data_IF_983224536281
#
_entry.id   IF_983224536281
#
_cell.length_a   1.000
_cell.length_b   1.000
_cell.length_c   1.000
_cell.angle_alpha   90.00
_cell.angle_beta   90.00
_cell.angle_gamma   90.00
#
_symmetry.space_group_name_H-M   'P 1'
#
loop_
_entity.id
_entity.type
_entity.pdbx_description
1 polymer ?
#
# COMPACT_ATOMS: atom_id res chain seq x y z
N UNK A 1 42.72 0.74 -6.72
CA UNK A 1 41.36 1.03 -8.07
C UNK A 1 40.20 0.29 -6.94
N UNK A 2 39.24 0.64 -5.42
CA UNK A 2 38.79 0.14 -5.16
C UNK A 2 37.52 0.98 -4.48
N UNK A 3 36.86 2.58 -4.37
CA UNK A 3 36.33 2.75 -4.28
C UNK A 3 34.80 2.95 -4.77
N UNK A 4 34.44 2.47 -6.19
CA UNK A 4 33.50 2.71 -6.54
C UNK A 4 32.21 1.59 -6.53
N UNK A 5 32.42 1.10 -5.36
CA UNK A 5 31.48 -0.50 -5.10
C UNK A 5 30.55 -0.32 -4.19
N UNK A 6 29.10 -0.43 -5.18
CA UNK A 6 27.74 0.37 -4.38
C UNK A 6 27.65 -0.78 -2.73
N UNK A 7 27.70 -0.33 -2.05
CA UNK A 7 27.33 -0.94 -0.40
C UNK A 7 26.20 -1.97 -0.11
N UNK A 8 24.76 -1.23 -0.58
CA UNK A 8 24.13 -1.89 -1.49
C UNK A 8 23.90 -3.12 -1.92
N UNK A 9 24.38 -3.33 -3.04
CA UNK A 9 24.43 -4.49 -3.82
C UNK A 9 25.23 -5.37 -3.36
N UNK A 10 26.88 -5.13 -2.79
CA UNK A 10 27.12 -5.86 -1.26
C UNK A 10 26.52 -6.62 -0.53
N UNK A 11 25.49 -5.47 0.53
CA UNK A 11 24.56 -6.39 0.86
C UNK A 11 23.69 -7.56 0.49
N UNK A 12 22.81 -6.90 -0.07
CA UNK A 12 21.64 -7.67 -0.93
C UNK A 12 22.01 -9.09 -2.21
N UNK A 13 23.51 -8.85 -2.29
CA UNK A 13 24.49 -10.22 -2.96
C UNK A 13 24.40 -10.79 -2.16
N UNK A 14 24.69 -10.75 -0.94
CA UNK A 14 25.29 -11.52 0.16
C UNK A 14 23.72 -12.44 0.43
N UNK A 15 22.80 -12.15 0.22
CA UNK A 15 21.05 -13.22 0.40
C UNK A 15 21.76 -14.27 0.46
N UNK A 16 22.49 -14.75 -0.72
CA UNK A 16 23.52 -16.16 -0.81
C UNK A 16 24.96 -15.79 -0.32
N UNK A 17 24.57 -16.39 1.03
CA UNK A 17 25.96 -16.46 1.53
C UNK A 17 27.54 -16.55 1.05
N UNK A 18 28.21 -15.80 0.93
CA UNK A 18 29.28 -15.58 -0.06
C UNK A 18 29.40 -14.66 -1.35
N UNK A 19 28.32 -14.33 -1.79
CA UNK A 19 28.23 -13.84 -3.38
C UNK A 19 28.30 -12.30 -3.00
N UNK A 20 28.31 -11.60 -1.68
CA UNK A 20 28.47 -10.31 -1.38
C UNK A 20 29.89 -9.81 -1.02
N UNK A 21 30.81 -11.21 -0.33
CA UNK A 21 31.69 -10.47 -0.04
C UNK A 21 33.06 -11.00 -1.52
N UNK A 22 32.54 -11.85 -2.46
CA UNK A 22 32.92 -11.80 -3.88
C UNK A 22 33.06 -10.54 -4.77
N UNK A 23 31.65 -9.91 -4.10
CA UNK A 23 31.54 -8.51 -4.69
C UNK A 23 32.37 -7.27 -4.21
N UNK A 24 33.00 -7.71 -3.10
CA UNK A 24 33.82 -6.81 -2.37
C UNK A 24 34.89 -6.98 -2.26
N UNK A 25 35.30 -7.94 -2.78
CA UNK A 25 36.66 -8.65 -3.21
C UNK A 25 37.48 -8.99 -2.08
N UNK A 26 36.92 -10.15 -1.23
CA UNK A 26 37.22 -11.03 -0.09
C UNK A 26 37.55 -12.16 -0.38
N UNK A 27 38.04 -13.16 -1.28
CA UNK A 27 37.74 -14.32 -1.97
C UNK A 27 37.63 -15.59 -0.65
N UNK A 28 38.39 -15.03 0.98
CA UNK A 28 38.36 -16.21 1.83
C UNK A 28 36.96 -16.78 2.41
N UNK A 29 36.52 -15.53 2.56
CA UNK A 29 35.23 -15.54 2.73
C UNK A 29 34.18 -15.40 2.13
N UNK A 30 34.08 -15.58 0.62
CA UNK A 30 33.28 -15.72 -0.50
C UNK A 30 33.26 -17.30 -0.63
N UNK A 31 34.73 -18.51 -0.22
CA UNK A 31 34.23 -19.28 -0.20
C UNK A 31 33.75 -20.12 1.01
N UNK A 32 34.31 -19.69 1.98
CA UNK A 32 33.89 -20.25 3.64
C UNK A 32 32.21 -20.29 3.70
N UNK A 33 31.88 -19.13 3.80
CA UNK A 33 30.55 -18.80 4.17
C UNK A 33 29.31 -19.84 3.08
N UNK A 34 29.45 -20.13 1.98
CA UNK A 34 28.32 -20.78 1.05
C UNK A 34 29.22 -22.63 1.45
N UNK A 35 30.49 -22.51 1.99
CA UNK A 35 30.52 -24.06 1.89
C UNK A 35 30.19 -24.20 3.34
N UNK A 36 29.98 -23.67 4.54
CA UNK A 36 29.46 -23.80 5.68
C UNK A 36 27.80 -23.81 5.82
N UNK A 37 27.68 -22.86 4.71
CA UNK A 37 25.75 -23.31 4.65
C UNK A 37 24.98 -24.20 3.73
N UNK A 38 25.56 -24.56 2.79
CA UNK A 38 25.47 -25.67 2.00
C UNK A 38 25.77 -26.78 2.37
N UNK A 39 26.98 -26.68 2.65
CA UNK A 39 27.84 -27.55 3.44
C UNK A 39 26.72 -28.35 4.54
N UNK A 40 26.57 -27.71 5.69
CA UNK A 40 26.23 -27.98 6.44
C UNK A 40 24.37 -28.66 6.09
N UNK A 41 24.01 -27.85 5.09
CA UNK A 41 22.17 -27.99 4.42
C UNK A 41 22.24 -29.33 4.07
N UNK A 42 23.50 -29.93 2.96
CA UNK A 42 23.03 -30.49 2.16
C UNK A 42 23.88 -32.00 2.97
N UNK A 43 24.71 -31.75 3.85
CA UNK A 43 25.22 -32.45 4.58
C UNK A 43 24.57 -33.36 5.29
N UNK A 44 23.70 -32.34 6.33
CA UNK A 44 22.57 -32.93 7.23
C UNK A 44 21.56 -33.68 6.59
N UNK A 45 20.85 -32.95 5.63
CA UNK A 45 19.92 -33.70 4.75
C UNK A 45 20.51 -35.06 4.15
N UNK A 46 21.55 -35.37 3.57
CA UNK A 46 22.13 -36.53 3.20
C UNK A 46 22.17 -37.74 4.81
N UNK A 47 23.15 -37.11 5.76
CA UNK A 47 22.75 -37.80 6.76
C UNK A 47 21.34 -38.03 7.40
N UNK A 48 20.83 -37.57 7.21
CA UNK A 48 19.15 -37.72 7.53
C UNK A 48 18.29 -38.92 6.98
N UNK A 49 18.72 -39.08 5.39
CA UNK A 49 18.43 -40.07 4.79
C UNK A 49 19.32 -41.23 5.09
N UNK A 50 20.32 -41.13 5.14
CA UNK A 50 21.63 -42.54 5.53
C UNK A 50 20.87 -43.22 6.86
N UNK A 51 20.40 -42.08 7.68
CA UNK A 51 20.36 -42.42 9.35
C UNK A 51 18.42 -42.39 9.61
N UNK A 52 17.86 -41.93 8.62
CA UNK A 52 16.64 -42.60 8.77
C UNK A 52 15.83 -41.67 9.81
N UNK A 53 16.56 -40.45 10.44
CA UNK A 53 16.13 -39.36 11.35
C UNK A 53 15.73 -37.86 10.61
N UNK A 54 14.49 -37.91 10.53
CA UNK A 54 13.93 -36.39 10.86
C UNK A 54 14.58 -35.51 11.71
N UNK A 55 15.02 -35.41 12.46
CA UNK A 55 15.87 -34.93 13.57
C UNK A 55 17.02 -33.90 13.29
N UNK A 56 17.32 -34.62 12.63
CA UNK A 56 19.13 -34.15 12.00
C UNK A 56 18.74 -33.34 10.61
N UNK A 57 17.44 -33.32 10.07
CA UNK A 57 16.91 -32.50 9.19
C UNK A 57 17.05 -31.17 9.44
N UNK A 58 16.47 -31.35 11.08
CA UNK A 58 15.47 -29.86 11.14
C UNK A 58 16.97 -29.30 11.68
N UNK A 59 17.98 -30.08 12.52
CA UNK A 59 19.37 -29.72 13.49
C UNK A 59 19.96 -29.10 12.28
N UNK A 60 20.06 -29.29 11.12
CA UNK A 60 21.04 -29.04 10.07
C UNK A 60 20.63 -27.73 9.61
N UNK A 61 19.33 -27.67 9.12
CA UNK A 61 18.25 -26.50 8.87
C UNK A 61 18.70 -25.15 9.61
N UNK A 62 18.51 -25.66 11.14
CA UNK A 62 19.17 -24.63 11.68
C UNK A 62 20.72 -24.16 12.27
N UNK A 63 21.16 -25.71 12.10
CA UNK A 63 22.22 -25.21 11.55
C UNK A 63 22.92 -24.15 10.72
N UNK A 64 22.05 -24.43 9.13
CA UNK A 64 22.63 -23.47 8.18
C UNK A 64 21.96 -22.07 8.13
N UNK A 65 21.02 -21.52 9.27
CA UNK A 65 20.35 -20.75 9.07
C UNK A 65 21.38 -20.24 9.89
N UNK A 66 21.73 -20.77 11.12
CA UNK A 66 23.06 -20.09 12.08
C UNK A 66 24.03 -19.15 11.11
N UNK A 67 24.65 -20.11 10.30
CA UNK A 67 25.57 -19.75 9.11
C UNK A 67 25.61 -18.64 8.37
N UNK A 68 24.06 -18.43 8.24
CA UNK A 68 23.39 -17.51 7.20
C UNK A 68 23.47 -16.14 8.23
N UNK A 69 22.99 -15.99 8.97
CA UNK A 69 23.06 -15.17 10.10
C UNK A 69 24.63 -14.57 10.45
N UNK A 70 25.27 -15.28 10.73
CA UNK A 70 26.89 -15.25 10.75
C UNK A 70 27.63 -14.10 9.47
N UNK A 71 27.11 -15.15 8.46
CA UNK A 71 27.78 -14.02 6.96
C UNK A 71 27.31 -13.09 6.58
N UNK A 72 25.62 -12.68 7.19
CA UNK A 72 25.20 -11.40 7.00
C UNK A 72 25.68 -10.32 7.78
N UNK A 73 25.81 -10.78 9.39
CA UNK A 73 26.74 -10.38 10.52
C UNK A 73 28.15 -9.61 10.08
N UNK A 74 28.83 -10.75 9.43
CA UNK A 74 30.05 -10.28 9.04
C UNK A 74 30.39 -9.32 7.72
N UNK A 75 29.29 -9.40 7.01
CA UNK A 75 29.20 -8.84 5.83
C UNK A 75 28.40 -7.04 6.05
N UNK A 76 27.63 -6.79 7.04
CA UNK A 76 27.24 -5.90 7.66
C UNK A 76 28.56 -5.07 8.41
N UNK A 77 29.72 -6.09 9.39
CA UNK A 77 30.90 -5.66 9.94
C UNK A 77 31.48 -4.78 9.22
N UNK A 78 31.59 -5.80 7.46
CA UNK A 78 32.84 -5.51 6.45
C UNK A 78 32.35 -3.75 6.08
N UNK A 79 30.85 -3.80 5.45
CA UNK A 79 30.48 -2.67 5.08
C UNK A 79 30.32 -1.36 6.20
N UNK A 80 30.07 -1.07 7.29
CA UNK A 80 30.44 -0.63 8.24
C UNK A 80 32.27 -0.16 8.03
N UNK A 81 32.84 -0.77 8.19
CA UNK A 81 34.14 -0.45 8.33
C UNK A 81 34.53 -0.05 6.89
N UNK A 82 34.08 0.07 5.69
CA UNK A 82 34.71 0.21 4.56
C UNK A 82 34.41 2.10 4.36
N UNK A 83 35.57 2.84 4.47
CA UNK A 83 35.42 4.30 3.84
C UNK A 83 34.47 4.61 2.90
N UNK A 84 33.87 5.59 2.93
CA UNK A 84 32.56 6.33 2.36
C UNK A 84 33.51 6.55 0.55
N UNK A 85 33.34 6.56 -0.44
CA UNK A 85 33.97 6.95 -1.59
C UNK A 85 34.18 8.40 -1.76
N UNK A 86 33.68 9.15 -0.84
CA UNK A 86 33.46 10.50 -0.78
C UNK A 86 34.34 10.76 0.37
N UNK A 87 35.10 9.69 1.24
CA UNK A 87 35.72 10.47 2.67
C UNK A 87 37.17 9.99 2.11
N UNK A 88 37.34 8.90 0.94
CA UNK A 88 39.04 9.23 -0.15
C UNK A 88 39.41 10.55 -0.78
N UNK A 89 38.52 11.06 -1.37
CA UNK A 89 38.45 12.06 -1.86
C UNK A 89 38.83 13.26 -1.34
N UNK A 90 38.10 13.70 0.26
CA UNK A 90 38.70 14.47 1.06
C UNK A 90 40.12 14.62 1.49
N UNK A 91 40.90 13.06 1.92
CA UNK A 91 42.21 12.68 2.62
C UNK A 91 43.12 12.84 1.15
N UNK A 92 42.77 13.33 0.06
CA UNK A 92 43.86 13.46 -1.29
C UNK A 92 44.22 14.86 -1.59
N UNK A 93 42.94 15.81 -1.07
CA UNK A 93 43.15 17.39 -0.83
C UNK A 93 44.19 17.83 -0.07
N UNK A 94 43.92 16.89 1.48
CA UNK A 94 44.96 17.28 2.67
C UNK A 94 46.35 16.95 2.34
N UNK A 95 46.78 15.73 1.41
CA UNK A 95 48.06 15.15 1.29
C UNK A 95 49.20 16.08 0.71
N UNK A 96 48.79 17.40 0.24
CA UNK A 96 49.73 18.13 -0.84
C UNK A 96 50.12 19.99 -0.20
N UNK A 97 49.88 19.90 0.98
CA UNK A 97 50.65 20.96 1.88
C UNK A 97 50.93 20.77 3.59
N UNK A 98 51.76 19.68 3.16
CA UNK A 98 52.34 19.74 4.25
C UNK A 98 54.14 19.01 4.08
N UNK A 99 54.99 20.71 3.41
CA UNK A 99 56.31 20.41 3.43
C UNK A 99 56.97 20.06 5.01
N UNK A 100 57.73 19.70 5.78
CA UNK A 100 58.54 19.26 6.57
C UNK A 100 58.96 20.41 7.69
N UNK A 101 58.29 21.23 8.37
CA UNK A 101 58.89 22.20 9.00
C UNK A 101 58.61 20.85 10.61
N UNK A 102 59.86 21.05 11.08
CA UNK A 102 59.99 20.52 12.48
C UNK A 102 59.82 21.89 13.20
N UNK A 103 59.46 21.85 14.28
CA UNK A 103 59.00 23.18 15.11
C UNK A 103 58.65 22.72 16.45
N UNK A 104 59.31 22.99 17.55
CA UNK A 104 58.91 22.75 18.75
C UNK A 104 57.67 23.11 19.69
N UNK A 105 57.53 22.17 20.70
CA UNK A 105 56.55 22.33 21.68
C UNK A 105 56.42 23.51 22.50
N UNK A 106 55.24 24.65 22.25
CA UNK A 106 55.06 25.28 22.88
C UNK A 106 54.60 25.51 24.32
N UNK A 107 55.31 25.64 25.48
CA UNK A 107 54.80 25.37 26.75
C UNK A 107 54.58 26.98 27.36
N UNK A 108 53.72 26.98 27.77
CA UNK A 108 53.06 29.09 28.16
C UNK A 108 53.85 29.20 29.27
N UNK A 109 54.68 30.45 29.60
CA UNK A 109 55.13 30.71 30.70
C UNK A 109 54.69 32.19 30.72
N UNK A 110 53.93 32.62 31.91
CA UNK A 110 53.19 34.08 32.32
C UNK A 110 54.65 34.95 32.72
N UNK A 111 54.86 35.94 32.47
CA UNK A 111 55.79 36.96 33.07
C UNK A 111 54.85 38.39 32.97
N UNK A 112 54.59 38.97 33.55
CA UNK A 112 54.27 40.71 33.93
C UNK A 112 55.40 41.95 33.43
N UNK A 113 55.13 42.72 33.10
CA UNK A 113 55.32 43.96 33.10
C UNK A 113 54.91 45.66 33.03
N UNK A 114 54.22 46.25 33.79
CA UNK A 114 53.39 47.37 34.06
C UNK A 114 54.52 48.56 33.41
N UNK A 115 53.66 49.87 33.02
CA UNK A 115 53.64 50.82 33.22
C UNK A 115 54.33 51.98 32.20
N UNK A 116 53.20 52.49 31.76
CA UNK A 116 53.99 54.41 31.92
C UNK A 116 52.48 55.28 31.24
N UNK A 117 52.09 56.02 31.96
CA UNK A 117 50.96 57.15 31.88
C UNK A 117 51.59 58.32 30.73
N UNK A 118 50.34 58.85 29.98
CA UNK A 118 50.75 60.32 29.11
C UNK A 118 49.57 61.01 29.04
N UNK A 119 48.97 61.48 29.44
CA UNK A 119 47.96 62.37 28.85
C UNK A 119 48.06 63.44 27.47
N UNK A 120 46.95 63.42 26.96
CA UNK A 120 46.37 64.99 26.46
C UNK A 120 44.99 65.00 25.90
N UNK A 121 44.33 66.02 26.80
CA UNK A 121 42.82 66.02 26.06
C UNK A 121 42.29 66.71 25.11
N UNK A 122 40.87 66.66 24.71
CA UNK A 122 39.44 67.10 24.18
C UNK A 122 40.23 67.98 23.14
N UNK A 123 39.58 68.21 21.35
CA UNK A 123 38.36 68.82 21.27
C UNK A 123 37.27 68.38 20.17
N UNK A 124 36.38 68.50 20.12
CA UNK A 124 35.22 68.46 19.41
C UNK A 124 34.63 69.19 17.74
N UNK A 125 34.20 68.30 16.96
CA UNK A 125 33.60 68.76 16.29
C UNK A 125 33.63 68.64 14.50
N UNK A 126 33.00 67.58 13.52
CA UNK A 126 33.55 67.60 12.47
C UNK A 126 32.74 66.31 11.55
N UNK A 127 31.40 66.03 11.81
CA UNK A 127 30.89 65.89 10.67
C UNK A 127 31.31 65.79 8.98
N UNK A 128 32.22 64.81 8.28
CA UNK A 128 32.58 64.50 7.19
C UNK A 128 32.28 63.28 6.60
N UNK A 129 31.81 62.90 5.77
CA UNK A 129 31.61 61.54 5.12
C UNK A 129 32.67 61.25 4.25
N UNK A 130 33.73 60.26 4.36
CA UNK A 130 34.46 59.89 3.19
C UNK A 130 34.45 58.19 3.04
N UNK A 131 33.97 58.03 1.88
CA UNK A 131 33.80 57.13 1.14
C UNK A 131 35.03 55.92 1.31
N UNK A 132 34.38 55.08 1.79
CA UNK A 132 35.79 53.43 1.73
C UNK A 132 35.40 53.03 0.22
N UNK A 133 36.76 53.10 -0.31
CA UNK A 133 37.10 52.41 -1.81
C UNK A 133 36.57 50.48 -1.67
N UNK A 134 35.48 50.54 -2.57
CA UNK A 134 35.63 49.28 -3.60
C UNK A 134 36.82 48.07 -3.38
N UNK A 135 37.02 47.11 -2.69
CA UNK A 135 37.78 45.89 -2.84
C UNK A 135 36.52 45.31 -3.08
N UNK A 136 36.72 44.79 -4.95
CA UNK A 136 35.72 44.08 -5.46
C UNK A 136 35.65 42.99 -5.06
N UNK A 137 34.45 42.19 -4.70
CA UNK A 137 34.47 41.02 -4.52
C UNK A 137 34.45 40.51 -5.71
N UNK A 138 35.22 38.85 -6.56
CA UNK A 138 34.49 38.48 -7.49
C UNK A 138 33.36 37.88 -7.62
N UNK A 139 31.92 38.04 -8.21
CA UNK A 139 31.21 37.44 -8.60
C UNK A 139 31.28 36.01 -9.40
N UNK A 140 31.40 35.10 -9.01
CA UNK A 140 31.91 33.62 -9.36
C UNK A 140 30.22 32.98 -8.79
N UNK A 141 29.47 33.27 -9.69
CA UNK A 141 28.16 32.53 -9.13
C UNK A 141 28.41 30.73 -9.62
N UNK A 142 29.14 30.21 -8.72
CA UNK A 142 28.48 28.80 -8.51
C UNK A 142 28.77 28.20 -7.62
N UNK A 143 27.27 28.32 -6.73
CA UNK A 143 27.00 27.85 -5.67
C UNK A 143 26.71 26.14 -5.89
N UNK A 144 28.02 25.66 -5.81
CA UNK A 144 28.43 23.93 -5.74
C UNK A 144 26.89 23.67 -5.05
N UNK A 145 26.14 22.92 -5.11
CA UNK A 145 25.33 22.27 -3.26
C UNK A 145 26.45 21.95 -2.82
N UNK A 146 26.24 22.53 -1.43
CA UNK A 146 27.07 21.73 -0.55
C UNK A 146 26.90 20.01 -0.34
N UNK A 147 27.23 19.27 -0.96
CA UNK A 147 27.19 17.74 -1.14
C UNK A 147 27.98 17.47 0.46
N UNK A 148 26.37 16.92 0.90
CA UNK A 148 26.14 16.63 2.42
C UNK A 148 26.63 15.62 2.62
N UNK A 149 27.78 15.38 2.98
CA UNK A 149 28.92 14.34 3.66
C UNK A 149 27.67 13.60 4.52
N UNK A 150 27.09 12.38 4.24
CA UNK A 150 26.14 12.06 5.07
C UNK A 150 24.85 10.85 4.48
N UNK A 151 24.56 11.56 3.16
CA UNK A 151 23.50 11.36 2.50
C UNK A 151 23.54 9.58 1.77
N UNK A 152 23.99 9.51 1.22
CA UNK A 152 24.11 8.15 1.02
C UNK A 152 24.76 6.98 1.85
N UNK A 153 25.51 7.64 3.23
CA UNK A 153 25.67 6.69 4.27
C UNK A 153 24.25 6.06 5.34
N UNK A 154 23.85 7.51 5.45
CA UNK A 154 22.25 7.44 5.81
C UNK A 154 20.99 6.52 5.16
N UNK A 155 20.96 6.82 4.08
CA UNK A 155 20.29 5.83 3.14
C UNK A 155 20.51 4.59 3.31
N UNK A 156 21.66 3.89 2.83
CA UNK A 156 22.29 2.69 3.98
C UNK A 156 22.39 2.17 5.04
N UNK A 157 22.15 3.35 5.74
CA UNK A 157 21.71 2.45 7.35
C UNK A 157 20.43 2.37 7.46
N UNK A 158 19.74 3.58 6.95
CA UNK A 158 17.93 3.56 6.95
C UNK A 158 17.39 2.42 6.21
N UNK A 159 18.56 2.15 5.34
CA UNK A 159 17.66 0.56 4.29
C UNK A 159 18.05 -0.39 5.25
N UNK A 160 19.22 -0.49 5.72
CA UNK A 160 19.40 -1.31 6.94
C UNK A 160 18.74 -1.93 8.32
N UNK A 161 18.14 -0.52 8.41
CA UNK A 161 18.03 -0.37 10.14
C UNK A 161 16.21 -0.89 9.44
N UNK A 162 15.57 -0.73 8.33
CA UNK A 162 14.26 -0.86 7.91
C UNK A 162 14.13 -2.38 7.58
N UNK A 163 14.78 -3.14 7.33
CA UNK A 163 15.10 -4.92 7.12
C UNK A 163 14.26 -5.34 9.01
N UNK A 164 14.54 -4.20 10.06
CA UNK A 164 13.69 -4.35 11.19
C UNK A 164 12.80 -3.78 11.21
N UNK A 165 11.25 -3.97 11.29
CA UNK A 165 10.27 -3.12 10.77
C UNK A 165 10.30 -2.33 11.80
N UNK A 166 9.79 -0.80 12.12
CA UNK A 166 10.01 0.38 12.67
C UNK A 166 11.30 1.06 12.90
N UNK A 167 12.34 0.33 12.65
CA UNK A 167 13.81 1.33 12.76
C UNK A 167 14.66 1.63 11.80
N UNK A 168 13.74 1.92 10.76
CA UNK A 168 14.67 2.74 9.46
C UNK A 168 13.92 3.79 9.49
N UNK A 169 12.49 4.08 10.13
CA UNK A 169 11.65 5.15 10.77
C UNK A 169 12.63 5.82 11.65
N UNK A 170 13.09 5.38 13.19
CA UNK A 170 13.86 5.93 14.25
C UNK A 170 14.59 6.63 13.66
N UNK A 171 15.99 5.72 13.08
CA UNK A 171 16.63 6.63 12.34
C UNK A 171 16.58 7.61 11.80
N UNK A 172 16.03 7.82 11.14
CA UNK A 172 15.53 9.20 10.55
C UNK A 172 15.16 10.28 11.50
N UNK A 173 14.70 10.06 12.95
CA UNK A 173 14.10 11.05 13.74
C UNK A 173 12.54 10.69 13.38
N UNK A 174 11.89 9.78 12.41
CA UNK A 174 10.18 9.30 12.74
C UNK A 174 9.57 8.47 13.89
N UNK A 175 9.76 9.32 14.62
CA UNK A 175 9.52 8.33 16.79
C UNK A 175 8.22 7.88 16.43
N UNK A 176 6.93 8.82 15.94
CA UNK A 176 6.01 7.88 16.35
C UNK A 176 5.65 6.73 15.41
N UNK A 177 6.19 7.31 13.79
CA UNK A 177 6.21 6.12 12.89
C UNK A 177 6.67 4.88 12.48
N UNK A 178 8.03 5.27 13.43
CA UNK A 178 8.91 3.88 13.62
C UNK A 178 8.24 2.92 14.79
N UNK A 179 7.64 3.78 16.13
CA UNK A 179 7.02 3.26 17.08
C UNK A 179 5.84 2.36 16.29
N UNK A 180 5.26 3.19 15.51
CA UNK A 180 3.92 2.61 15.09
C UNK A 180 3.73 1.09 14.20
N UNK A 181 4.75 1.07 13.19
CA UNK A 181 5.35 -0.41 12.69
C UNK A 181 5.91 -1.07 13.65
N UNK A 182 6.76 -0.92 14.68
CA UNK A 182 7.13 -1.64 15.70
C UNK A 182 5.94 -2.19 16.61
N UNK A 183 4.88 -1.55 16.90
CA UNK A 183 3.91 -2.38 17.44
C UNK A 183 2.48 -3.31 16.72
N UNK A 184 2.69 -2.17 15.24
CA UNK A 184 2.12 -3.18 14.53
C UNK A 184 2.86 -4.61 14.08
N UNK A 185 4.13 -4.85 13.74
CA UNK A 185 4.52 -5.91 13.20
C UNK A 185 4.55 -6.69 14.52
N UNK A 186 5.12 -6.08 15.64
CA UNK A 186 5.75 -7.32 16.88
C UNK A 186 4.43 -7.56 17.80
N UNK A 187 3.40 -6.56 17.72
CA UNK A 187 2.24 -6.40 18.35
C UNK A 187 1.58 -7.47 17.99
N UNK A 188 1.27 -7.95 16.29
CA UNK A 188 0.45 -8.80 15.42
C UNK A 188 0.69 -9.68 16.18
N UNK A 189 2.18 -10.07 15.78
CA UNK A 189 3.09 -11.63 15.89
C UNK A 189 2.58 -12.21 17.11
N UNK A 190 2.94 -11.10 18.31
CA UNK A 190 3.01 -11.89 20.07
C UNK A 190 1.16 -12.02 20.33
N UNK A 191 0.12 -11.41 19.87
CA UNK A 191 -1.42 -11.22 19.55
C UNK A 191 -1.57 -12.86 18.96
N UNK A 192 -1.03 -12.73 17.56
CA UNK A 192 -1.37 -13.55 16.68
C UNK A 192 -0.95 -15.28 17.35
N UNK A 193 0.14 -15.37 18.05
CA UNK A 193 0.62 -16.68 18.51
C UNK A 193 -0.30 -16.81 20.00
N UNK A 194 -0.22 -15.81 21.09
CA UNK A 194 -0.67 -15.40 22.11
C UNK A 194 -2.32 -16.41 21.58
N UNK A 195 -3.27 -15.77 20.81
CA UNK A 195 -4.04 -15.89 20.17
C UNK A 195 -4.42 -17.33 20.18
N UNK A 196 -3.19 -18.11 19.07
CA UNK A 196 -3.58 -19.21 18.79
C UNK A 196 -3.52 -20.45 19.86
N UNK A 197 -2.30 -20.21 20.69
CA UNK A 197 -1.68 -20.70 21.96
C UNK A 197 -2.91 -20.83 23.17
N UNK A 198 -3.73 -19.95 23.53
CA UNK A 198 -5.01 -19.76 24.28
C UNK A 198 -5.99 -20.71 23.46
N UNK A 199 -6.64 -20.67 22.52
CA UNK A 199 -7.49 -21.19 21.75
C UNK A 199 -7.25 -22.58 21.28
N UNK A 200 -6.33 -22.88 21.07
CA UNK A 200 -5.74 -24.21 20.51
C UNK A 200 -5.64 -24.39 18.81
N UNK A 201 -6.49 -23.05 18.23
CA UNK A 201 -7.02 -22.90 16.96
C UNK A 201 -5.47 -22.65 15.90
N UNK A 202 -4.98 -23.99 15.22
CA UNK A 202 -3.76 -23.21 14.47
C UNK A 202 -4.12 -22.03 13.14
N UNK A 203 -5.77 -21.99 13.12
CA UNK A 203 -6.23 -21.28 11.93
C UNK A 203 -5.77 -19.71 12.17
N UNK A 204 -5.40 -19.39 13.19
CA UNK A 204 -5.13 -18.15 13.94
C UNK A 204 -3.34 -17.61 13.18
N UNK A 205 -2.56 -18.49 12.81
CA UNK A 205 -1.25 -18.31 12.47
C UNK A 205 -2.04 -18.47 11.25
N UNK A 206 -2.00 -18.74 10.29
CA UNK A 206 -2.60 -18.17 8.85
C UNK A 206 -3.20 -16.61 8.61
N UNK A 207 -3.81 -16.01 10.00
CA UNK A 207 -2.56 -14.13 9.85
C UNK A 207 -1.39 -14.10 9.75
N UNK A 208 -1.04 -14.71 10.05
CA UNK A 208 0.70 -14.10 9.65
C UNK A 208 1.33 -14.34 8.61
N UNK A 209 0.60 -14.40 8.14
CA UNK A 209 1.07 -14.04 6.16
C UNK A 209 0.92 -12.90 5.65
N UNK A 210 0.22 -11.65 6.85
CA UNK A 210 -0.32 -10.23 7.26
C UNK A 210 1.70 -9.39 7.24
N UNK A 211 2.16 -10.14 8.24
CA UNK A 211 3.63 -9.77 8.39
C UNK A 211 4.12 -9.48 7.68
N UNK A 212 4.75 -10.26 6.48
CA UNK A 212 5.84 -9.88 5.70
C UNK A 212 5.36 -8.92 4.46
N UNK A 213 3.60 -8.60 4.70
CA UNK A 213 3.36 -7.47 3.62
C UNK A 213 2.95 -6.33 4.89
N UNK A 214 3.06 -6.25 5.77
CA UNK A 214 3.75 -5.10 6.79
C UNK A 214 4.99 -4.89 6.67
N UNK A 215 5.99 -6.03 6.61
CA UNK A 215 7.04 -6.08 6.36
C UNK A 215 7.73 -4.89 5.31
N UNK A 216 7.09 -5.48 3.78
CA UNK A 216 7.85 -5.01 2.79
C UNK A 216 7.57 -3.75 2.68
N UNK A 217 5.89 -3.07 3.09
CA UNK A 217 5.70 -1.71 3.37
C UNK A 217 6.49 -1.09 3.83
N UNK A 218 6.52 -1.22 5.40
CA UNK A 218 7.57 -0.91 6.27
C UNK A 218 8.85 -0.37 5.60
N UNK A 219 9.34 -1.44 5.12
CA UNK A 219 10.77 -1.27 4.16
C UNK A 219 10.67 -0.18 3.07
N UNK A 220 9.88 -0.22 2.36
CA UNK A 220 9.45 0.62 1.18
C UNK A 220 9.21 2.34 2.04
N UNK A 221 8.35 2.53 2.71
CA UNK A 221 7.73 3.70 3.12
C UNK A 221 9.24 4.25 3.79
N UNK A 222 10.12 3.71 4.51
CA UNK A 222 11.33 3.95 4.87
C UNK A 222 12.15 4.56 4.05
N UNK A 223 12.53 3.68 2.65
CA UNK A 223 13.40 4.24 1.28
C UNK A 223 12.70 6.06 1.08
N UNK A 224 11.16 5.61 1.35
CA UNK A 224 10.66 6.93 0.30
C UNK A 224 10.92 7.86 1.11
N UNK A 225 10.97 8.15 2.88
CA UNK A 225 10.98 8.76 3.56
C UNK A 225 12.89 9.13 3.30
N UNK A 226 13.69 8.08 3.56
CA UNK A 226 14.89 8.73 2.75
C UNK A 226 14.90 9.77 1.77
N UNK A 227 14.45 9.10 0.47
CA UNK A 227 14.38 9.89 -0.99
C UNK A 227 13.90 11.49 -0.91
N UNK A 228 12.76 11.74 0.37
CA UNK A 228 12.01 12.99 0.06
C UNK A 228 13.04 13.81 1.42
N UNK A 229 13.87 13.36 2.54
CA UNK A 229 14.68 13.86 3.33
C UNK A 229 15.87 14.39 2.19
N UNK A 230 16.25 14.04 1.70
CA UNK A 230 17.53 13.64 0.22
C UNK A 230 16.99 15.40 -0.92
N UNK A 231 15.82 15.10 -1.00
CA UNK A 231 15.14 15.82 -2.07
C UNK A 231 15.29 17.78 -0.91
N UNK A 232 15.22 17.57 -0.02
CA UNK A 232 15.72 18.81 0.68
C UNK A 232 13.72 18.98 1.18
N UNK A 233 12.97 18.12 1.88
CA UNK A 233 11.57 18.46 2.10
C UNK A 233 12.01 18.03 3.31
N UNK A 234 11.12 18.55 4.60
CA UNK A 234 11.10 18.88 5.94
C UNK A 234 10.11 17.20 6.22
N UNK A 235 10.86 16.47 7.06
CA UNK A 235 10.03 15.27 7.83
C UNK A 235 9.21 16.20 8.57
N UNK A 236 7.66 15.32 8.63
CA UNK A 236 7.42 15.67 9.88
C UNK A 236 6.91 14.21 10.44
N UNK A 237 7.01 14.11 11.82
CA UNK A 237 6.66 12.77 12.44
C UNK A 237 5.55 12.93 12.45
N UNK A 238 4.92 11.50 11.97
CA UNK A 238 3.09 11.11 12.24
C UNK A 238 2.72 10.03 12.30
N UNK A 239 1.99 9.91 12.79
CA UNK A 239 1.56 7.93 13.51
C UNK A 239 1.33 7.64 11.80
N UNK A 240 0.91 6.36 11.33
CA UNK A 240 0.24 6.38 10.05
C UNK A 240 -1.43 6.30 10.06
N UNK A 241 -1.71 6.38 11.41
CA UNK A 241 -3.26 6.79 12.08
C UNK A 241 -3.56 8.02 11.62
N UNK A 242 -2.50 8.84 12.27
CA UNK A 242 -3.13 10.34 12.10
C UNK A 242 -3.02 10.73 10.23
N UNK A 243 -1.86 9.90 9.86
CA UNK A 243 -1.97 10.34 8.43
C UNK A 243 -2.97 10.11 7.41
N UNK A 244 -3.60 9.17 7.92
CA UNK A 244 -5.60 8.67 7.73
C UNK A 244 -6.21 9.38 7.97
N UNK A 245 -5.95 10.07 9.03
CA UNK A 245 -6.98 11.20 9.86
C UNK A 245 -7.01 12.32 9.25
N UNK A 246 -5.74 12.80 8.94
CA UNK A 246 -5.94 14.17 8.17
C UNK A 246 -6.87 14.37 6.96
N UNK A 247 -6.28 13.53 6.25
CA UNK A 247 -7.29 13.64 4.92
C UNK A 247 -9.22 14.29 5.83
N UNK A 248 -9.63 13.36 6.30
CA UNK A 248 -10.72 13.57 7.59
C UNK A 248 -10.65 15.20 7.84
N UNK A 249 -9.60 15.96 8.46
CA UNK A 249 -9.33 17.13 8.72
C UNK A 249 -9.59 18.44 7.93
N UNK A 250 -9.71 17.97 6.28
CA UNK A 250 -10.21 18.77 5.50
C UNK A 250 -11.21 18.55 4.71
N UNK A 251 -12.24 17.74 5.57
CA UNK A 251 -13.53 17.38 5.50
C UNK A 251 -13.76 16.41 3.94
N UNK A 252 -12.81 16.10 3.84
CA UNK A 252 -12.15 15.11 2.65
C UNK A 252 -11.87 13.86 3.27
N UNK A 253 -13.30 12.99 3.13
CA UNK A 253 -13.22 11.39 3.78
C UNK A 253 -11.80 10.78 2.28
N UNK A 254 -11.33 10.13 2.96
CA UNK A 254 -9.84 9.11 2.50
C UNK A 254 -9.73 8.17 1.32
N UNK A 255 -9.87 8.68 0.27
CA UNK A 255 -10.35 7.60 -1.13
C UNK A 255 -9.82 6.50 -1.20
N UNK A 256 -8.86 6.22 -0.35
CA UNK A 256 -8.04 5.02 0.20
C UNK A 256 -9.25 3.96 0.84
N UNK A 257 -9.73 4.39 2.07
CA UNK A 257 -10.74 3.85 2.77
C UNK A 257 -11.73 3.96 1.80
N UNK A 258 -12.57 4.75 0.93
CA UNK A 258 -13.35 4.37 0.55
C UNK A 258 -13.35 3.54 -0.42
N UNK A 259 -12.39 3.56 -1.12
CA UNK A 259 -11.72 1.95 -2.37
C UNK A 259 -11.92 0.72 -1.82
N UNK A 260 -11.10 0.58 -0.42
CA UNK A 260 -11.10 -0.15 0.28
C UNK A 260 -12.75 -0.59 1.13
N UNK A 261 -13.39 0.08 1.37
CA UNK A 261 -15.20 -0.08 2.10
C UNK A 261 -16.02 -0.59 0.64
N UNK A 262 -15.65 -0.15 -0.39
CA UNK A 262 -16.09 -0.36 -1.72
C UNK A 262 -15.80 -1.61 -2.02
N UNK A 263 -15.22 -2.52 -2.25
CA UNK A 263 -15.07 -4.25 -1.26
C UNK A 263 -16.51 -4.55 -0.85
N UNK A 264 -16.84 -4.08 0.06
CA UNK A 264 -18.06 -4.59 0.75
C UNK A 264 -19.66 -3.51 -0.18
N UNK A 265 -20.24 -4.44 -0.48
CA UNK A 265 -21.27 -3.74 -1.52
C UNK A 265 -21.97 -3.13 -0.29
N UNK A 266 -22.05 -1.81 -1.10
CA UNK A 266 -22.56 -0.37 -0.35
C UNK A 266 -22.18 0.41 0.59
N UNK A 267 -20.91 -0.36 1.14
CA UNK A 267 -20.21 0.40 2.28
C UNK A 267 -19.26 1.51 2.10
N UNK A 268 -18.79 1.73 0.83
CA UNK A 268 -18.21 2.89 -0.06
C UNK A 268 -18.73 3.85 -0.41
N UNK A 269 -20.17 3.55 -0.46
CA UNK A 269 -21.02 4.45 -0.75
C UNK A 269 -21.40 5.26 0.31
N UNK A 270 -21.78 4.58 1.19
CA UNK A 270 -22.77 5.23 2.92
C UNK A 270 -20.93 6.07 3.18
N UNK A 271 -19.66 5.31 2.91
CA UNK A 271 -18.47 6.00 3.67
C UNK A 271 -18.38 7.34 3.10
N UNK A 272 -18.95 7.65 1.35
CA UNK A 272 -19.05 8.63 0.46
C UNK A 272 -19.82 9.71 0.99
N UNK A 273 -20.96 9.66 1.62
CA UNK A 273 -22.01 9.97 2.04
C UNK A 273 -23.22 9.80 0.95
N UNK A 274 -22.82 9.02 0.64
CA UNK A 274 -24.30 8.45 -0.85
C UNK A 274 -25.34 7.60 -0.13
N UNK A 275 -25.96 8.05 0.98
CA UNK A 275 -26.71 7.32 1.26
C UNK A 275 -27.96 5.88 1.04
N UNK A 276 -28.55 6.59 0.06
CA UNK A 276 -29.69 6.18 -0.70
C UNK A 276 -28.71 4.93 -1.24
N UNK A 277 -27.50 5.99 -2.12
CA UNK A 277 -27.39 4.51 -2.70
C UNK A 277 -26.46 3.19 -2.36
N UNK A 278 -25.48 3.89 -1.10
CA UNK A 278 -25.40 2.63 -0.70
C UNK A 278 -26.03 1.77 -0.34
N UNK A 279 -27.10 2.28 0.87
CA UNK A 279 -28.55 1.17 1.29
C UNK A 279 -28.98 0.30 0.57
N UNK A 280 -29.14 0.91 -0.41
CA UNK A 280 -29.76 0.11 -2.09
C UNK A 280 -28.76 -0.97 -2.52
N UNK A 281 -27.64 -0.63 -2.57
CA UNK A 281 -26.76 -2.06 -3.32
C UNK A 281 -26.10 -2.92 -2.02
N UNK A 282 -25.80 -2.22 -0.19
CA UNK A 282 -26.14 -3.29 0.55
C UNK A 282 -27.71 -4.01 1.04
N UNK A 283 -28.94 -3.40 0.66
CA UNK A 283 -29.88 -4.43 0.78
C UNK A 283 -29.79 -4.98 -0.46
N UNK A 284 -29.86 -4.76 -1.97
CA UNK A 284 -29.47 -6.00 -2.84
C UNK A 284 -28.87 -7.10 -2.61
N UNK A 285 -27.07 -6.69 -2.20
CA UNK A 285 -26.50 -7.76 -1.75
C UNK A 285 -26.70 -8.65 -0.78
N UNK A 286 -26.93 -8.18 0.19
CA UNK A 286 -27.08 -9.07 1.47
C UNK A 286 -28.50 -9.76 1.29
N UNK A 287 -29.55 -9.33 1.10
CA UNK A 287 -31.08 -9.50 0.55
C UNK A 287 -31.22 -10.52 -0.37
N UNK A 288 -30.47 -10.39 -1.40
CA UNK A 288 -29.80 -11.43 -2.18
C UNK A 288 -29.41 -12.78 -1.67
N UNK A 289 -28.30 -12.42 -1.34
CA UNK A 289 -27.81 -14.03 -0.62
C UNK A 289 -28.83 -14.64 0.22
N UNK A 290 -29.30 -13.97 1.10
CA UNK A 290 -30.14 -13.81 2.44
C UNK A 290 -31.38 -14.96 1.35
N UNK A 291 -31.94 -13.96 0.57
CA UNK A 291 -33.42 -14.90 -0.29
C UNK A 291 -33.15 -16.40 -1.15
N UNK A 292 -31.60 -16.10 -1.89
CA UNK A 292 -31.05 -17.21 -2.33
C UNK A 292 -31.02 -18.78 -1.28
N UNK A 293 -30.21 -18.69 -0.45
CA UNK A 293 -30.28 -19.21 0.89
C UNK A 293 -31.52 -19.94 1.26
N UNK A 294 -32.23 -19.09 1.53
CA UNK A 294 -33.97 -19.59 2.36
C UNK A 294 -34.74 -20.17 1.01
N UNK A 295 -34.40 -19.69 0.12
CA UNK A 295 -35.18 -20.11 -0.99
C UNK A 295 -34.55 -21.59 -1.64
N UNK A 296 -33.47 -21.55 -1.59
CA UNK A 296 -32.38 -22.53 -1.93
C UNK A 296 -32.25 -22.59 -3.05
N UNK A 297 -32.22 -21.35 -3.88
CA UNK A 297 -32.09 -20.64 -5.19
C UNK A 297 -30.70 -21.33 -5.74
N UNK A 298 -29.59 -22.06 -5.79
CA UNK A 298 -28.53 -22.38 -5.89
C UNK A 298 -28.13 -21.70 -7.44
N UNK A 299 -28.86 -22.19 -8.69
CA UNK A 299 -28.96 -22.06 -9.44
C UNK A 299 -28.83 -20.31 -10.03
N UNK A 300 -28.98 -20.03 -9.21
CA UNK A 300 -29.23 -18.11 -9.32
C UNK A 300 -28.04 -17.61 -8.81
N UNK A 301 -27.19 -18.61 -7.60
CA UNK A 301 -25.43 -17.88 -7.02
C UNK A 301 -24.96 -17.13 -7.70
N UNK A 302 -25.33 -17.18 -9.30
CA UNK A 302 -24.15 -16.14 -10.17
C UNK A 302 -24.57 -15.27 -10.05
N UNK A 303 -25.71 -14.65 -9.68
CA UNK A 303 -26.20 -13.14 -9.23
C UNK A 303 -25.48 -12.27 -8.30
N UNK A 304 -25.16 -13.21 -7.28
CA UNK A 304 -24.07 -12.68 -6.12
C UNK A 304 -22.80 -11.96 -6.55
N UNK A 305 -22.18 -12.66 -7.42
CA UNK A 305 -21.14 -12.25 -7.39
C UNK A 305 -21.07 -10.74 -9.05
N UNK A 306 -22.28 -10.79 -9.59
CA UNK A 306 -23.05 -9.60 -10.36
C UNK A 306 -22.70 -8.85 -9.52
N UNK A 307 -23.88 -8.75 -8.77
CA UNK A 307 -23.97 -7.39 -7.76
C UNK A 307 -22.87 -6.98 -7.12
N UNK A 308 -21.94 -8.04 -6.65
CA UNK A 308 -21.13 -7.49 -6.18
C UNK A 308 -20.06 -6.71 -6.79
N UNK A 309 -19.88 -7.28 -8.18
CA UNK A 309 -18.83 -6.15 -8.79
C UNK A 309 -19.77 -5.39 -9.53
N UNK A 310 -20.86 -5.42 -9.65
CA UNK A 310 -21.48 -3.96 -10.16
C UNK A 310 -21.42 -2.91 -8.74
N UNK A 311 -21.52 -3.39 -7.99
CA UNK A 311 -21.14 -2.49 -6.17
C UNK A 311 -20.03 -2.13 -6.47
N UNK A 312 -18.76 -2.82 -6.54
CA UNK A 312 -17.24 -2.89 -6.13
C UNK A 312 -17.10 -1.47 -7.30
N UNK A 313 -17.23 -2.07 -8.62
CA UNK A 313 -17.02 -0.72 -9.73
C UNK A 313 -17.65 0.42 -9.71
N UNK A 314 -18.95 0.49 -9.13
CA UNK A 314 -19.78 1.53 -8.84
C UNK A 314 -19.00 2.15 -7.38
N UNK A 315 -18.28 1.45 -6.55
CA UNK A 315 -17.72 2.29 -5.54
C UNK A 315 -16.37 3.01 -5.92
N UNK A 316 -15.83 2.20 -6.56
CA UNK A 316 -14.66 3.07 -7.45
C UNK A 316 -14.50 3.85 -8.33
N UNK A 317 -15.69 4.15 -9.15
CA UNK A 317 -15.90 5.03 -9.84
C UNK A 317 -16.29 6.74 -8.99
N UNK A 318 -17.53 6.26 -7.78
CA UNK A 318 -17.64 7.20 -6.32
C UNK A 318 -16.20 7.86 -5.92
N UNK A 319 -15.27 6.69 -5.70
CA UNK A 319 -14.48 6.84 -4.84
C UNK A 319 -13.22 7.66 -5.69
N UNK A 320 -13.02 7.72 -7.34
CA UNK A 320 -12.92 8.24 -8.47
C UNK A 320 -12.49 10.06 -8.59
N UNK A 321 -14.42 9.65 -8.63
CA UNK A 321 -14.76 11.17 -8.61
C UNK A 321 -14.86 11.87 -7.32
N UNK A 322 -14.56 11.46 -5.82
CA UNK A 322 -14.65 12.16 -4.69
C UNK A 322 -13.51 13.29 -4.85
N UNK A 323 -13.56 14.54 -4.77
CA UNK A 323 -13.14 15.95 -4.72
C UNK A 323 -12.71 16.37 -5.84
N UNK A 324 -13.19 15.80 -6.80
CA UNK A 324 -12.91 16.70 -8.40
C UNK A 324 -14.25 17.01 -8.61
N UNK A 325 -15.44 16.16 -8.36
CA UNK A 325 -17.04 16.90 -8.41
C UNK A 325 -17.61 16.77 -7.28
N UNK A 326 -18.61 17.62 -7.27
CA UNK A 326 -20.20 17.46 -6.32
C UNK A 326 -20.76 15.86 -6.14
N UNK A 327 -20.39 14.93 -5.60
CA UNK A 327 -21.33 13.79 -5.38
C UNK A 327 -22.36 14.38 -5.19
N UNK A 328 -23.55 13.96 -6.01
CA UNK A 328 -25.24 13.92 -5.94
C UNK A 328 -25.80 12.30 -4.99
N UNK A 329 -25.93 12.38 -4.32
CA UNK A 329 -27.10 10.82 -3.83
C UNK A 329 -27.82 11.14 -4.50
N UNK A 330 -27.86 10.25 -5.44
CA UNK A 330 -29.27 9.75 -6.85
C UNK A 330 -29.26 8.45 -6.34
N UNK A 331 -30.82 7.82 -6.04
CA UNK A 331 -30.53 6.16 -5.54
C UNK A 331 -30.92 5.58 -7.29
N UNK A 332 -29.96 4.04 -6.93
CA UNK A 332 -29.75 3.72 -8.26
C UNK A 332 -31.29 2.92 -8.57
N UNK A 333 -32.31 3.08 -7.85
CA UNK A 333 -33.53 2.83 -8.64
C UNK A 333 -34.36 3.94 -8.21
N UNK A 334 -34.88 4.68 -9.10
CA UNK A 334 -35.48 6.05 -8.82
C UNK A 334 -37.04 5.51 -8.85
N UNK A 335 -37.26 4.09 -9.21
CA UNK A 335 -38.75 4.22 -8.89
C UNK A 335 -38.99 3.33 -7.76
N UNK A 336 -37.97 3.27 -7.03
CA UNK A 336 -38.58 2.99 -5.61
C UNK A 336 -39.51 2.77 -4.93
N UNK A 337 -40.29 4.38 -4.75
CA UNK A 337 -41.43 4.13 -4.04
C UNK A 337 -42.57 3.85 -4.60
N UNK A 338 -42.57 3.59 -5.80
CA UNK A 338 -43.28 3.09 -6.48
C UNK A 338 -43.78 1.32 -6.71
N UNK A 339 -42.43 0.52 -6.35
CA UNK A 339 -42.12 -0.74 -6.01
C UNK A 339 -42.19 -1.14 -4.52
N UNK A 340 -42.22 -0.30 -3.49
CA UNK A 340 -42.50 -0.47 -2.32
C UNK A 340 -43.31 -1.42 -1.70
N UNK A 341 -44.65 -1.20 -2.63
CA UNK A 341 -45.84 -1.79 -2.43
C UNK A 341 -45.44 -3.81 -2.46
N UNK A 342 -44.77 -3.60 -3.95
CA UNK A 342 -44.74 -4.99 -4.02
C UNK A 342 -43.46 -5.83 -3.92
N UNK A 343 -42.15 -4.77 -2.84
CA UNK A 343 -41.74 -5.39 -1.88
C UNK A 343 -42.29 -5.49 -1.05
N UNK A 344 -43.09 -5.00 -0.22
CA UNK A 344 -43.44 -5.32 1.00
C UNK A 344 -44.27 -6.58 0.72
N UNK A 345 -45.36 -7.08 -0.62
CA UNK A 345 -46.24 -8.24 -0.93
C UNK A 345 -44.89 -9.08 -0.56
N UNK A 346 -43.89 -9.40 -1.75
CA UNK A 346 -43.11 -10.29 -1.44
C UNK A 346 -42.36 -10.93 -0.26
N UNK A 347 -41.29 -9.72 0.55
CA UNK A 347 -40.95 -9.83 2.20
C UNK A 347 -42.66 -10.63 2.60
N UNK A 348 -43.37 -10.40 2.81
CA UNK A 348 -44.84 -10.87 3.75
C UNK A 348 -44.93 -12.31 2.95
N UNK A 349 -45.16 -12.34 1.80
CA UNK A 349 -44.75 -14.00 0.55
C UNK A 349 -43.79 -14.71 1.82
N UNK A 350 -42.53 -14.69 1.69
CA UNK A 350 -41.58 -15.09 2.02
C UNK A 350 -41.20 -15.67 3.29
N UNK A 351 -41.81 -14.29 4.22
CA UNK A 351 -42.27 -14.43 5.67
C UNK A 351 -43.23 -15.80 5.81
N UNK A 352 -44.56 -15.84 5.04
CA UNK A 352 -45.46 -17.14 5.38
C UNK A 352 -44.96 -18.10 4.99
N UNK A 353 -44.17 -18.01 3.67
CA UNK A 353 -43.40 -19.07 3.25
C UNK A 353 -42.52 -19.73 4.64
N UNK A 354 -41.93 -19.47 5.04
CA UNK A 354 -40.54 -19.35 6.12
C UNK A 354 -41.63 -20.23 6.96
N UNK A 355 -42.55 -19.52 7.59
CA UNK A 355 -43.58 -20.11 8.72
C UNK A 355 -43.94 -21.10 8.56
N UNK A 356 -44.25 -21.60 7.19
CA UNK A 356 -45.13 -22.89 6.45
C UNK A 356 -44.29 -23.63 6.50
N UNK A 357 -43.02 -23.64 5.99
CA UNK A 357 -42.00 -24.88 6.10
C UNK A 357 -41.08 -25.33 7.36
N UNK A 358 -41.18 -24.31 7.83
CA UNK A 358 -40.58 -24.60 9.97
C UNK A 358 -41.61 -24.75 10.94
N UNK A 359 -42.46 -24.28 10.32
CA UNK A 359 -43.78 -24.32 11.78
C UNK A 359 -44.99 -25.55 11.54
N UNK A 360 -45.36 -25.31 9.60
CA UNK A 360 -46.33 -26.09 9.68
C UNK A 360 -46.38 -27.53 9.60
N UNK A 361 -45.54 -27.17 8.44
CA UNK A 361 -45.28 -28.94 7.85
C UNK A 361 -44.21 -30.05 9.14
N UNK A 362 -43.46 -29.40 9.71
CA UNK A 362 -43.55 -29.77 11.06
C UNK A 362 -44.69 -30.69 11.94
N UNK A 363 -45.29 -29.87 12.42
CA UNK A 363 -46.57 -30.18 13.04
C UNK A 363 -47.39 -31.10 12.13
N UNK A 364 -47.70 -30.86 10.77
CA UNK A 364 -48.51 -31.69 10.22
C UNK A 364 -47.61 -32.79 9.76
N UNK A 365 -46.09 -33.49 10.09
CA UNK A 365 -45.84 -34.51 9.60
C UNK A 365 -46.06 -35.49 11.36
N UNK A 366 -46.18 -34.50 12.57
CA UNK A 366 -46.31 -35.36 13.48
C UNK A 366 -47.83 -35.94 13.40
N UNK A 367 -48.88 -35.59 12.78
CA UNK A 367 -50.09 -35.60 13.44
C UNK A 367 -50.43 -36.39 11.74
N UNK A 368 -49.78 -36.61 10.96
CA UNK A 368 -49.85 -37.56 9.78
C UNK A 368 -48.61 -38.11 9.27
N UNK A 369 -47.89 -39.02 9.93
CA UNK A 369 -46.95 -39.58 9.93
C UNK A 369 -46.84 -40.32 8.71
N UNK A 370 -47.67 -40.99 8.21
CA UNK A 370 -47.50 -41.90 6.89
C UNK A 370 -48.24 -41.21 5.83
N UNK A 371 -48.78 -39.82 5.68
CA UNK A 371 -48.65 -39.00 4.55
C UNK A 371 -47.41 -38.26 3.88
N UNK A 372 -46.62 -37.34 4.95
CA UNK A 372 -45.97 -37.06 4.80
C UNK A 372 -44.97 -36.93 4.39
N UNK A 373 -43.77 -37.28 3.77
CA UNK A 373 -42.31 -37.46 3.77
C UNK A 373 -41.61 -36.20 3.87
N UNK A 374 -41.58 -35.56 4.83
CA UNK A 374 -40.94 -34.07 5.25
C UNK A 374 -39.41 -34.11 4.27
N UNK A 375 -38.83 -34.80 4.05
CA UNK A 375 -37.50 -34.40 3.36
C UNK A 375 -38.02 -33.89 2.12
N UNK A 376 -38.82 -35.08 1.14
CA UNK A 376 -38.92 -35.11 -0.35
C UNK A 376 -39.84 -33.67 -0.46
N UNK A 377 -40.96 -33.38 0.07
CA UNK A 377 -41.86 -32.40 0.23
C UNK A 377 -40.99 -30.93 0.38
N UNK A 378 -39.64 -30.70 0.55
CA UNK A 378 -39.37 -29.47 1.05
C UNK A 378 -38.66 -29.46 -0.11
N UNK A 379 -37.81 -30.66 -0.99
CA UNK A 379 -36.92 -30.48 -1.95
C UNK A 379 -38.01 -30.77 -3.21
N UNK A 380 -39.24 -31.09 -3.28
CA UNK A 380 -39.67 -30.72 -4.50
C UNK A 380 -40.75 -29.35 -4.28
N UNK A 381 -40.76 -28.78 -3.47
CA UNK A 381 -41.73 -27.24 -3.59
C UNK A 381 -40.08 -26.80 -3.72
N UNK A 382 -39.05 -26.20 -3.51
CA UNK A 382 -38.25 -25.75 -3.75
C UNK A 382 -37.87 -25.66 -5.50
N UNK A 383 -37.98 -27.00 -5.86
CA UNK A 383 -37.05 -27.13 -7.41
C UNK A 383 -38.64 -26.25 -8.19
N UNK A 384 -40.15 -26.98 -7.47
CA UNK A 384 -41.17 -25.86 -7.99
C UNK A 384 -40.82 -24.20 -8.24
N UNK A 385 -40.64 -24.04 -7.01
CA UNK A 385 -40.41 -22.18 -7.08
C UNK A 385 -39.04 -22.09 -8.10
N UNK A 386 -38.07 -22.76 -7.74
CA UNK A 386 -36.93 -22.53 -8.67
C UNK A 386 -37.76 -22.62 -10.63
N UNK A 387 -38.26 -23.91 -10.79
CA UNK A 387 -38.87 -23.58 -12.18
C UNK A 387 -39.57 -22.16 -12.74
N UNK A 388 -40.56 -21.68 -11.49
CA UNK A 388 -41.59 -21.12 -11.63
C UNK A 388 -41.30 -19.71 -11.82
N UNK A 389 -39.62 -19.37 -11.13
CA UNK A 389 -39.24 -18.46 -11.27
C UNK A 389 -38.24 -18.05 -12.58
N UNK A 390 -37.85 -19.61 -13.25
CA UNK A 390 -37.06 -19.44 -14.48
C UNK A 390 -38.11 -19.02 -15.50
N UNK A 391 -39.08 -19.61 -15.04
CA UNK A 391 -40.19 -19.14 -16.61
C UNK A 391 -40.59 -18.43 -16.54
N UNK A 392 -41.05 -18.02 -15.50
CA UNK A 392 -41.51 -16.57 -15.43
C UNK A 392 -40.65 -15.61 -15.60
N UNK A 393 -39.71 -15.80 -15.56
CA UNK A 393 -38.75 -14.97 -15.41
C UNK A 393 -37.89 -14.79 -17.12
N UNK A 394 -38.10 -16.11 -17.64
CA UNK A 394 -37.99 -16.02 -19.23
C UNK A 394 -39.26 -15.60 -20.10
N UNK A 395 -39.85 -15.72 -19.67
CA UNK A 395 -41.24 -15.19 -20.83
C UNK A 395 -41.45 -13.55 -20.29
N UNK A 396 -41.06 -13.08 -18.88
CA UNK A 396 -40.72 -11.72 -18.84
C UNK A 396 -39.85 -10.52 -19.57
N UNK A 397 -38.80 -11.50 -19.81
CA UNK A 397 -37.87 -11.47 -20.81
C UNK A 397 -38.21 -11.42 -22.20
N UNK A 398 -38.81 -12.23 -22.72
CA UNK A 398 -39.26 -12.17 -24.19
C UNK A 398 -40.45 -11.46 -24.30
N UNK A 399 -41.73 -10.72 -23.35
CA UNK A 399 -42.55 -9.98 -23.50
C UNK A 399 -42.01 -8.85 -23.23
N UNK A 400 -40.72 -8.31 -22.55
CA UNK A 400 -40.44 -7.05 -21.83
C UNK A 400 -40.65 -5.78 -22.98
N UNK A 401 -41.49 -5.09 -23.33
CA UNK A 401 -41.81 -3.70 -24.09
C UNK A 401 -40.39 -3.36 -24.47
N UNK A 402 -40.01 -3.08 -25.85
CA UNK A 402 -38.67 -2.65 -25.88
C UNK A 402 -39.23 -0.51 -26.18
N UNK A 403 -38.82 -0.22 -24.84
CA UNK A 403 -38.94 1.30 -25.28
C UNK A 403 -37.99 1.90 -25.84
N UNK A 404 -38.40 2.27 -27.03
CA UNK A 404 -38.02 2.70 -28.10
C UNK A 404 -36.51 3.43 -28.25
N UNK A 405 -35.77 2.25 -28.90
CA UNK A 405 -34.50 2.79 -29.79
C UNK A 405 -35.00 3.30 -31.51
N UNK A 406 -35.86 4.18 -31.28
CA UNK A 406 -36.60 4.51 -32.55
C UNK A 406 -36.89 6.20 -32.32
N UNK A 407 -36.46 6.93 -31.80
CA UNK A 407 -36.37 8.55 -32.46
C UNK A 407 -35.30 9.30 -32.07
N UNK A 408 -34.41 8.91 -32.90
CA UNK A 408 -32.80 10.18 -33.51
C UNK A 408 -32.41 9.90 -34.60
N UNK A 409 -32.73 9.12 -35.72
CA UNK A 409 -32.35 8.61 -36.80
C UNK A 409 -32.75 9.25 -38.25
N UNK A 410 -34.13 9.98 -37.38
CA UNK A 410 -34.89 10.37 -38.86
C UNK A 410 -34.98 11.41 -39.23
N UNK A 411 -33.63 13.08 -38.86
CA UNK A 411 -33.52 14.13 -39.43
C UNK A 411 -32.56 14.48 -40.20
N UNK A 412 -31.29 13.31 -40.36
CA UNK A 412 -30.10 13.71 -41.34
C UNK A 412 -30.33 12.59 -42.51
N UNK A 413 -31.85 12.50 -43.25
CA UNK A 413 -31.64 11.71 -44.50
C UNK A 413 -32.41 12.36 -45.43
N UNK A 414 -32.76 14.05 -45.64
CA UNK A 414 -33.80 14.52 -46.64
C UNK A 414 -33.65 15.76 -46.44
N UNK A 415 -31.94 16.22 -46.79
CA UNK A 415 -31.99 17.75 -47.16
C UNK A 415 -30.76 17.69 -48.05
N UNK A 416 -30.19 16.40 -48.60
CA UNK A 416 -28.92 16.01 -49.42
C UNK A 416 -29.28 16.24 -51.17
N UNK A 417 -30.84 15.91 -51.92
CA UNK A 417 -31.15 15.37 -52.68
C UNK A 417 -32.43 16.41 -53.55
N UNK A 418 -32.41 17.51 -53.49
CA UNK A 418 -33.06 18.32 -53.62
C UNK A 418 -32.95 19.87 -54.16
N UNK A 419 -31.68 20.18 -53.97
CA UNK A 419 -31.00 21.39 -54.61
C UNK A 419 -29.81 21.01 -55.57
N UNK A 420 -29.63 19.93 -56.35
CA UNK A 420 -28.85 19.72 -57.71
C UNK A 420 -30.03 19.99 -58.67
N UNK A 421 -31.00 20.20 -58.57
CA UNK A 421 -31.86 19.87 -59.91
C UNK A 421 -32.60 21.80 -60.23
N UNK A 422 -31.81 22.48 -60.17
CA UNK A 422 -32.60 24.18 -60.78
C UNK A 422 -31.14 24.80 -60.94
N UNK A 423 -30.05 24.40 -61.21
CA UNK A 423 -29.23 25.48 -61.39
C UNK A 423 -27.27 25.22 -62.30
N UNK A 424 -27.94 24.10 -63.64
CA UNK A 424 -27.62 24.18 -64.63
C UNK A 424 -27.99 24.01 -66.22
N UNK A 425 -29.02 25.05 -66.84
CA UNK A 425 -29.21 25.17 -68.08
C UNK A 425 -29.30 26.36 -68.11
N UNK A 426 -28.38 26.93 -68.63
CA UNK A 426 -28.17 27.75 -69.86
C UNK A 426 -26.36 28.01 -69.48
N UNK A 427 -25.95 27.73 -70.58
CA UNK A 427 -24.79 27.71 -71.05
C UNK A 427 -24.80 27.75 -72.86
N UNK A 428 -24.74 29.18 -73.41
CA UNK A 428 -24.46 28.66 -74.98
C UNK A 428 -26.00 29.29 -76.12
N UNK A 429 -26.30 30.55 -76.57
CA UNK A 429 -26.69 30.74 -77.45
C UNK A 429 -26.10 31.78 -77.79
N UNK A 430 -25.54 32.30 -78.84
CA UNK A 430 -25.17 33.39 -79.15
C UNK A 430 -25.69 34.14 -79.99
N UNK A 431 -25.70 35.82 -79.57
CA UNK A 431 -25.61 36.42 -80.92
C UNK A 431 -26.58 38.16 -79.59
#
# INVERSE_FOLDING_TARGET
MQSDRNKILAFLLNLIPGLGFLYWGRPARAVIYPLLFFGTAVGSFMLAILVSERELMILGALGSIFFWCVSMLDMIIVLLRAPSPNDARYQGYGAHYSGPHQGAAYQGVYADQEGHLGQMEMDQEGIHQHQGGEYGSPEGGYGQPLYRKGSDSERFFTILLSFVPGLGHLHLGLLHRGLSFLIAFFGSFAMMVFVASITNESVFLMFLLILPVIWVYCMFDAVQHVHRKQAGEVLQDRTLFEELEMGRASGRRSKVLATLLSAFPGAGHLYLGLQKRGMQLMFLFLGSIYILDLLRLSVFLFMIPLIWFYSFFDGLQCSSRYGREPLTDQPIFKDWARHQRLIGFGIAGLGLYYLFIRLVIPQLNEMFPNVFMTYEIRSYVNTVIVSLLLIFGGLKLLFGKQRGASTNSAVHRNDDGADSLFLFKDRDDRL
#
